data_IF_767660069627
#
_entry.id   IF_767660069627
#
_cell.length_a   1.000
_cell.length_b   1.000
_cell.length_c   1.000
_cell.angle_alpha   90.00
_cell.angle_beta   90.00
_cell.angle_gamma   90.00
#
_symmetry.space_group_name_H-M   'P 1'
#
loop_
_entity.id
_entity.type
_entity.pdbx_description
1 polymer ?
#
# COMPACT_ATOMS: atom_id res chain seq x y z
N UNK A 1 -7.38 16.62 10.91
CA UNK A 1 -7.72 17.44 9.69
C UNK A 1 -8.77 16.66 9.01
N UNK A 2 -9.69 16.87 8.65
CA UNK A 2 -10.66 16.59 7.73
C UNK A 2 -9.77 16.09 6.26
N UNK A 3 -10.59 15.51 5.80
CA UNK A 3 -10.31 15.00 4.27
C UNK A 3 -9.89 15.81 3.23
N UNK A 4 -10.86 16.77 3.41
CA UNK A 4 -11.18 18.17 2.27
C UNK A 4 -9.78 18.88 2.88
N UNK A 5 -9.07 19.41 4.13
CA UNK A 5 -8.50 20.13 4.34
C UNK A 5 -7.25 19.78 4.45
N UNK A 6 -7.11 18.24 4.25
CA UNK A 6 -5.64 17.62 3.71
C UNK A 6 -5.44 17.59 2.61
N UNK A 7 -6.80 17.79 1.34
CA UNK A 7 -6.75 17.87 -0.30
C UNK A 7 -6.02 19.88 -0.46
N UNK A 8 -6.41 20.11 0.46
CA UNK A 8 -6.37 21.87 0.27
C UNK A 8 -4.83 21.80 0.72
N UNK A 9 -4.38 21.34 1.85
CA UNK A 9 -2.72 21.84 1.82
C UNK A 9 -1.99 21.12 0.67
N UNK A 10 -2.35 20.03 0.84
CA UNK A 10 -2.01 18.99 -0.71
C UNK A 10 -1.61 20.30 -1.88
N UNK A 11 -2.66 21.14 -2.03
CA UNK A 11 -2.22 21.74 -3.04
C UNK A 11 -1.36 22.86 -3.02
N UNK A 12 -2.29 23.39 -1.98
CA UNK A 12 -1.52 24.74 -1.50
C UNK A 12 0.55 24.68 -1.27
N UNK A 13 0.75 23.70 -0.57
CA UNK A 13 1.73 23.36 -0.25
C UNK A 13 2.75 22.05 -0.91
N UNK A 14 2.18 20.87 -0.83
CA UNK A 14 2.59 20.15 -1.76
C UNK A 14 2.87 19.88 -3.06
N UNK A 15 1.94 20.32 -3.68
CA UNK A 15 2.28 20.52 -5.32
C UNK A 15 3.21 21.25 -6.12
N UNK A 16 3.45 22.61 -5.29
CA UNK A 16 4.38 23.45 -5.82
C UNK A 16 5.50 22.92 -5.23
N UNK A 17 6.05 22.28 -4.55
CA UNK A 17 7.15 21.96 -4.13
C UNK A 17 7.66 20.53 -5.28
N UNK A 18 6.77 20.03 -5.44
CA UNK A 18 6.72 18.29 -6.20
C UNK A 18 7.03 19.27 -7.83
N UNK A 19 6.32 20.17 -7.80
CA UNK A 19 6.73 20.74 -9.31
C UNK A 19 7.83 21.14 -9.52
N UNK A 20 8.19 21.75 -8.22
CA UNK A 20 9.65 22.43 -8.36
C UNK A 20 11.03 21.52 -8.55
N UNK A 21 10.41 19.73 -7.58
CA UNK A 21 11.52 18.98 -7.62
C UNK A 21 11.46 18.66 -9.26
N UNK A 22 10.48 18.26 -9.41
CA UNK A 22 10.46 18.04 -10.99
C UNK A 22 11.11 18.53 -12.25
N UNK A 23 10.75 19.89 -12.16
CA UNK A 23 11.32 21.11 -13.14
C UNK A 23 12.76 20.90 -12.72
N UNK A 24 13.22 21.03 -11.62
CA UNK A 24 14.66 21.40 -10.99
C UNK A 24 15.32 19.87 -11.35
N UNK A 25 15.07 18.68 -11.30
CA UNK A 25 16.12 17.55 -12.07
C UNK A 25 15.71 17.45 -13.00
N UNK A 26 15.01 17.95 -14.42
CA UNK A 26 15.46 17.63 -15.58
C UNK A 26 16.54 18.66 -16.05
N UNK A 27 17.16 20.08 -15.01
CA UNK A 27 18.30 19.92 -15.22
C UNK A 27 19.93 19.97 -14.84
N UNK A 28 19.20 18.75 -14.27
CA UNK A 28 20.63 18.33 -13.53
C UNK A 28 21.24 17.45 -14.83
N UNK A 29 22.89 17.48 -15.17
CA UNK A 29 23.42 16.64 -15.36
C UNK A 29 23.78 15.41 -14.77
N UNK A 30 23.42 14.01 -14.84
CA UNK A 30 23.44 13.05 -14.65
C UNK A 30 24.12 11.82 -15.23
N UNK A 31 25.07 11.41 -14.58
CA UNK A 31 25.77 10.09 -15.15
C UNK A 31 24.57 9.07 -15.61
N UNK A 32 24.00 8.72 -16.68
CA UNK A 32 23.33 7.72 -17.33
C UNK A 32 23.62 6.25 -16.92
N UNK A 33 22.61 5.54 -16.18
CA UNK A 33 22.31 4.37 -15.45
C UNK A 33 23.58 4.02 -14.44
N UNK A 34 23.45 5.13 -13.50
CA UNK A 34 24.21 5.70 -12.32
C UNK A 34 22.89 5.00 -11.29
N UNK A 35 23.44 4.77 -10.06
CA UNK A 35 21.95 4.14 -9.15
C UNK A 35 21.63 5.52 -9.10
N UNK A 36 21.99 6.76 -9.36
CA UNK A 36 21.27 7.76 -8.90
C UNK A 36 20.38 8.38 -10.11
N UNK A 37 20.87 8.01 -11.18
CA UNK A 37 20.43 8.48 -12.51
C UNK A 37 19.17 7.02 -12.51
N UNK A 38 19.38 6.27 -12.29
CA UNK A 38 17.88 5.16 -12.52
C UNK A 38 17.14 5.51 -11.14
N UNK A 39 17.60 6.01 -9.94
CA UNK A 39 16.31 6.18 -9.36
C UNK A 39 15.76 7.38 -9.69
N UNK A 40 15.94 8.66 -9.94
CA UNK A 40 15.52 9.78 -10.89
C UNK A 40 14.61 9.28 -12.53
N UNK A 41 15.43 8.26 -12.97
CA UNK A 41 14.82 8.24 -14.37
C UNK A 41 13.42 7.33 -13.90
N UNK A 42 13.34 6.03 -12.63
CA UNK A 42 12.26 5.60 -11.82
C UNK A 42 11.10 6.86 -11.61
N UNK A 43 11.47 7.46 -10.46
CA UNK A 43 10.81 9.00 -10.05
C UNK A 43 9.75 9.10 -11.21
N UNK A 44 10.68 10.08 -12.41
CA UNK A 44 9.90 10.72 -13.23
C UNK A 44 8.97 9.64 -14.13
N UNK A 45 9.13 8.48 -14.81
CA UNK A 45 8.33 7.37 -15.00
C UNK A 45 6.95 7.95 -14.43
N UNK A 46 7.27 7.92 -13.27
CA UNK A 46 5.72 8.01 -12.04
C UNK A 46 5.31 9.56 -11.39
N UNK A 47 5.88 10.24 -12.25
CA UNK A 47 5.50 11.92 -11.72
C UNK A 47 3.83 11.83 -11.79
N UNK A 48 3.33 11.16 -13.10
CA UNK A 48 1.36 11.63 -13.55
C UNK A 48 0.85 10.89 -12.12
N UNK A 49 1.67 9.57 -11.95
CA UNK A 49 1.15 8.84 -10.63
C UNK A 49 1.20 9.46 -9.16
N UNK A 50 2.16 10.39 -8.99
CA UNK A 50 2.23 11.01 -7.74
C UNK A 50 1.37 12.40 -8.05
N UNK A 51 0.96 12.95 -9.30
CA UNK A 51 0.34 13.90 -9.43
C UNK A 51 -1.06 13.76 -8.96
N UNK A 52 -1.98 12.50 -8.84
CA UNK A 52 -3.36 12.09 -8.22
C UNK A 52 -3.29 12.36 -6.95
N UNK A 53 -2.27 12.52 -6.16
CA UNK A 53 -2.72 12.62 -4.53
C UNK A 53 -2.98 13.82 -4.16
N UNK A 54 -3.42 15.13 -5.07
CA UNK A 54 -3.89 16.15 -4.94
C UNK A 54 -5.11 16.56 -5.85
N UNK A 55 -5.32 15.56 -6.66
CA UNK A 55 -6.51 15.58 -7.31
C UNK A 55 -7.71 14.56 -6.54
N UNK A 56 -7.33 13.32 -5.79
CA UNK A 56 -7.92 12.52 -4.93
C UNK A 56 -7.64 12.93 -3.41
N UNK A 57 -9.18 13.53 -2.75
CA UNK A 57 -8.56 13.45 -1.41
C UNK A 57 -8.64 12.06 -0.38
N UNK A 58 -9.05 11.17 -0.78
CA UNK A 58 -8.87 9.95 -0.16
C UNK A 58 -7.37 9.08 -0.32
N UNK A 59 -6.40 9.13 -1.11
CA UNK A 59 -5.22 8.89 -1.09
C UNK A 59 -4.38 9.79 -0.23
N UNK A 60 -3.51 8.33 0.11
CA UNK A 60 -2.10 8.33 1.08
C UNK A 60 -0.75 8.53 0.19
N UNK A 61 -0.02 9.60 0.41
CA UNK A 61 1.36 9.55 -0.42
C UNK A 61 1.77 8.43 -0.08
N UNK A 62 2.02 7.86 1.43
CA UNK A 62 3.13 6.53 2.05
C UNK A 62 2.48 5.52 1.97
N UNK A 63 3.36 4.79 1.64
CA UNK A 63 2.40 3.27 1.63
C UNK A 63 2.14 2.49 3.38
N UNK A 64 2.74 3.53 4.05
CA UNK A 64 3.08 2.56 5.68
C UNK A 64 1.88 1.82 5.90
N UNK A 65 0.62 1.80 5.84
CA UNK A 65 -0.69 1.38 5.88
C UNK A 65 -0.40 0.22 5.09
N UNK A 66 -0.25 -0.25 3.82
CA UNK A 66 -0.05 -1.58 3.24
C UNK A 66 1.27 -2.38 3.61
N UNK A 67 2.35 -1.46 3.88
CA UNK A 67 3.55 -1.97 4.78
C UNK A 67 3.11 -2.52 5.61
N UNK A 68 2.46 -2.24 6.62
CA UNK A 68 2.01 -2.52 7.90
C UNK A 68 1.22 -3.81 7.93
N UNK A 69 0.08 -3.65 6.89
CA UNK A 69 -0.77 -4.95 6.43
C UNK A 69 0.00 -6.28 6.40
N UNK A 70 1.26 -6.01 5.36
CA UNK A 70 1.46 -7.20 4.98
C UNK A 70 2.67 -7.92 5.68
N UNK A 71 2.88 -6.80 6.28
CA UNK A 71 3.94 -7.09 7.64
C UNK A 71 3.57 -8.08 8.71
N UNK A 72 2.33 -8.31 9.41
CA UNK A 72 1.47 -9.91 10.04
C UNK A 72 1.96 -10.56 8.68
N UNK A 73 1.99 -11.23 7.96
CA UNK A 73 1.82 -11.63 7.18
C UNK A 73 3.54 -12.73 6.83
N UNK A 74 4.48 -11.12 6.51
CA UNK A 74 6.19 -11.37 6.74
C UNK A 74 6.05 -12.29 8.25
N UNK A 75 5.82 -12.04 8.76
CA UNK A 75 6.08 -12.47 10.08
C UNK A 75 5.57 -13.64 10.54
N UNK A 76 4.29 -13.83 10.52
CA UNK A 76 3.89 -15.21 10.32
C UNK A 76 4.33 -16.50 9.52
N UNK A 77 4.58 -15.97 8.33
CA UNK A 77 5.49 -17.28 7.41
C UNK A 77 6.15 -17.57 7.92
N UNK A 78 7.37 -16.86 8.44
CA UNK A 78 8.82 -17.84 9.21
C UNK A 78 8.53 -18.31 10.04
N UNK A 79 7.13 -18.30 10.66
CA UNK A 79 6.80 -19.35 12.26
C UNK A 79 5.85 -20.55 11.49
N UNK A 80 5.55 -20.62 10.42
CA UNK A 80 4.92 -21.28 9.88
C UNK A 80 5.59 -22.65 8.95
N UNK A 81 4.94 -23.91 9.74
CA UNK A 81 5.72 -24.97 9.12
C UNK A 81 5.40 -25.58 7.54
N UNK A 82 4.17 -24.61 7.70
CA UNK A 82 3.98 -25.46 6.00
C UNK A 82 3.84 -24.21 5.18
N UNK A 83 4.31 -23.23 5.13
CA UNK A 83 4.17 -21.69 4.43
C UNK A 83 5.13 -21.95 2.94
N UNK A 84 5.63 -22.99 3.02
CA UNK A 84 6.50 -23.65 2.02
C UNK A 84 6.06 -23.86 0.15
N UNK A 85 5.41 -24.07 -0.06
CA UNK A 85 4.29 -24.75 -0.77
C UNK A 85 3.85 -23.23 -1.58
N UNK A 86 3.61 -23.52 -2.89
CA UNK A 86 2.60 -22.65 -3.79
C UNK A 86 0.86 -22.81 -2.96
N UNK A 87 0.89 -24.09 -3.10
CA UNK A 87 -0.80 -24.25 -2.35
C UNK A 87 -0.92 -24.11 -0.74
N UNK A 88 0.01 -24.31 0.11
CA UNK A 88 -0.07 -23.44 1.03
C UNK A 88 0.01 -22.16 2.02
N UNK A 89 0.71 -21.39 0.55
CA UNK A 89 1.06 -19.66 0.65
C UNK A 89 -0.39 -19.19 -0.03
N UNK A 90 -0.91 -20.11 -1.23
CA UNK A 90 -2.61 -19.72 -1.40
C UNK A 90 -3.81 -19.63 0.19
N UNK A 91 -3.84 -20.95 0.04
CA UNK A 91 -4.35 -21.15 1.67
C UNK A 91 -4.15 -20.25 2.76
N UNK A 92 -2.80 -19.95 3.20
CA UNK A 92 -2.73 -18.55 4.05
C UNK A 92 -3.16 -17.06 3.38
N UNK A 93 -2.93 -17.02 2.51
CA UNK A 93 -3.51 -16.31 1.90
C UNK A 93 -5.14 -15.51 2.23
N UNK A 94 -5.72 -16.82 1.27
CA UNK A 94 -7.52 -16.56 1.79
C UNK A 94 -7.56 -16.59 2.93
N UNK A 95 -7.22 -17.35 4.32
CA UNK A 95 -7.51 -16.76 5.53
C UNK A 95 -7.21 -15.48 6.36
N UNK A 96 -6.11 -15.32 5.75
CA UNK A 96 -5.43 -13.99 6.06
C UNK A 96 -6.62 -12.93 5.60
N UNK A 97 -6.89 -13.08 4.46
CA UNK A 97 -7.70 -11.91 3.43
C UNK A 97 -9.01 -12.14 4.19
N UNK A 98 -9.64 -13.31 5.24
CA UNK A 98 -10.71 -13.22 5.87
C UNK A 98 -10.68 -12.92 6.81
N UNK A 99 -9.24 -13.11 7.45
CA UNK A 99 -9.22 -12.13 9.04
C UNK A 99 -9.07 -10.43 8.89
N UNK A 100 -8.35 -10.18 7.80
CA UNK A 100 -7.99 -8.64 8.22
C UNK A 100 -9.59 -7.91 7.46
N UNK A 101 -10.22 -8.89 6.80
CA UNK A 101 -11.78 -8.62 6.67
C UNK A 101 -12.58 -8.64 7.46
N UNK A 102 -12.38 -9.07 8.63
CA UNK A 102 -13.28 -9.06 9.41
C UNK A 102 -12.86 -8.09 10.44
N UNK A 103 -10.93 -7.75 10.60
CA UNK A 103 -10.87 -6.55 11.00
C UNK A 103 -11.52 -5.35 11.12
N UNK A 104 -11.33 -5.02 9.79
CA UNK A 104 -11.72 -4.02 9.14
C UNK A 104 -13.12 -3.70 8.95
N UNK A 105 -13.91 -4.78 9.55
CA UNK A 105 -15.22 -4.28 9.71
C UNK A 105 -15.01 -4.67 10.99
N UNK A 106 -14.65 -4.27 12.29
CA UNK A 106 -14.50 -4.39 13.54
C UNK A 106 -15.32 -5.55 14.39
N UNK A 107 -15.15 -6.52 13.46
CA UNK A 107 -15.59 -7.57 13.98
C UNK A 107 -14.85 -8.67 14.74
N UNK A 108 -15.80 -9.72 15.58
CA UNK A 108 -14.96 -10.59 16.16
C UNK A 108 -14.43 -11.67 15.39
N UNK A 109 -12.72 -11.63 15.26
CA UNK A 109 -12.24 -12.94 14.06
C UNK A 109 -12.55 -14.47 14.41
N UNK A 110 -12.88 -14.23 15.38
CA UNK A 110 -13.02 -15.83 15.65
C UNK A 110 -14.48 -16.17 15.19
N UNK A 111 -15.38 -15.24 15.65
CA UNK A 111 -16.77 -15.55 15.72
C UNK A 111 -17.11 -15.31 14.28
N UNK A 112 -16.66 -14.77 13.45
CA UNK A 112 -16.81 -14.46 11.57
C UNK A 112 -16.00 -15.79 11.05
N UNK A 113 -14.73 -15.87 11.76
CA UNK A 113 -14.44 -17.50 11.17
C UNK A 113 -15.25 -18.68 10.95
N UNK A 114 -15.86 -18.97 12.59
CA UNK A 114 -16.53 -19.60 13.04
C UNK A 114 -17.87 -19.86 12.20
N UNK A 115 -18.54 -18.58 11.95
CA UNK A 115 -19.86 -18.38 11.45
C UNK A 115 -19.43 -18.63 9.51
N UNK A 116 -18.43 -18.16 9.21
CA UNK A 116 -18.18 -18.75 7.74
C UNK A 116 -18.06 -20.55 7.74
N UNK A 117 -17.69 -21.06 8.30
CA UNK A 117 -17.26 -22.66 8.56
C UNK A 117 -18.42 -23.22 8.92
N UNK A 118 -19.31 -22.90 9.73
CA UNK A 118 -20.43 -23.29 10.18
C UNK A 118 -21.83 -23.55 9.23
N UNK A 119 -21.81 -22.21 9.29
CA UNK A 119 -22.99 -21.90 8.40
C UNK A 119 -23.07 -21.55 6.75
N UNK A 120 -21.73 -21.11 6.10
CA UNK A 120 -21.62 -21.25 5.00
C UNK A 120 -20.89 -22.17 3.83
N UNK A 121 -20.28 -22.86 4.42
CA UNK A 121 -19.84 -24.81 3.81
C UNK A 121 -20.84 -25.42 3.95
N UNK A 122 -22.03 -25.10 4.18
CA UNK A 122 -23.69 -26.16 3.87
C UNK A 122 -24.20 -25.99 2.31
N UNK A 123 -23.67 -24.89 1.36
CA UNK A 123 -24.48 -24.80 0.26
C UNK A 123 -24.06 -25.70 -1.07
#
# INVERSE_FOLDING_TARGET
MSVDERLQKRQEDLQPLMEYFFAWYLRQSILPGSKLGRAIEYSLKYEETFKIIWKDRHLVLSNNLAEHAIKLLVMVRKNWLFSQSFEGSKATAFIMSLLETAKRHQLNSEKYISYLLECLLNE
#
